data_IF_356274288624
#
_entry.id   IF_356274288624
#
_cell.length_a   1.000
_cell.length_b   1.000
_cell.length_c   1.000
_cell.angle_alpha   90.00
_cell.angle_beta   90.00
_cell.angle_gamma   90.00
#
_symmetry.space_group_name_H-M   'P 1'
#
loop_
_entity.id
_entity.type
_entity.pdbx_description
1 polymer ?
#
# COMPACT_ATOMS: atom_id res chain seq x y z
N UNK A 1 0.21 -29.51 12.24
CA UNK A 1 0.34 -28.65 10.92
C UNK A 1 -0.02 -27.31 11.45
N UNK A 2 1.13 -26.32 11.20
CA UNK A 2 0.43 -24.92 11.83
C UNK A 2 -0.69 -24.46 11.23
N UNK A 3 -1.44 -23.42 11.93
CA UNK A 3 -2.71 -22.85 10.71
C UNK A 3 -2.13 -21.16 10.19
N UNK A 4 -2.83 -20.68 9.60
CA UNK A 4 -2.75 -19.86 8.51
C UNK A 4 -2.32 -18.69 9.34
N UNK A 5 -3.30 -18.08 10.66
CA UNK A 5 -3.19 -17.56 11.27
C UNK A 5 -2.04 -17.46 12.39
N UNK A 6 -1.29 -19.02 12.49
CA UNK A 6 0.27 -19.06 13.49
C UNK A 6 1.28 -18.63 12.64
N UNK A 7 1.26 -19.11 11.12
CA UNK A 7 2.06 -18.97 10.40
C UNK A 7 2.30 -17.41 9.98
N UNK A 8 1.52 -16.58 10.28
CA UNK A 8 1.43 -15.01 9.94
C UNK A 8 1.91 -14.59 11.28
N UNK A 9 1.37 -14.56 12.45
CA UNK A 9 2.17 -14.40 13.31
C UNK A 9 3.65 -14.41 13.74
N UNK A 10 4.13 -15.73 13.60
CA UNK A 10 5.03 -15.71 13.70
C UNK A 10 6.09 -14.94 12.08
N UNK A 11 5.92 -15.17 11.30
CA UNK A 11 6.29 -14.36 10.56
C UNK A 11 6.32 -12.59 10.61
N UNK A 12 5.26 -11.98 11.71
CA UNK A 12 5.32 -10.42 11.70
C UNK A 12 6.40 -10.79 12.91
N UNK A 13 6.27 -11.58 13.31
CA UNK A 13 7.66 -11.85 14.34
C UNK A 13 9.02 -11.38 14.34
N UNK A 14 9.41 -12.27 12.92
CA UNK A 14 10.51 -11.84 12.29
C UNK A 14 10.29 -10.58 11.37
N UNK A 15 9.08 -9.93 10.78
CA UNK A 15 9.60 -8.46 9.98
C UNK A 15 9.47 -7.88 11.47
N UNK A 16 9.25 -7.55 12.39
CA UNK A 16 9.67 -6.75 13.54
C UNK A 16 11.13 -6.56 14.04
N UNK A 17 11.84 -8.21 13.83
CA UNK A 17 13.38 -7.70 13.79
C UNK A 17 14.12 -7.46 12.55
N UNK A 18 13.43 -6.97 11.43
CA UNK A 18 13.83 -6.25 9.79
C UNK A 18 14.18 -7.82 9.52
N UNK A 19 13.77 -8.60 9.18
CA UNK A 19 13.38 -10.09 8.72
C UNK A 19 12.21 -9.63 7.87
N UNK A 20 13.04 -9.41 5.99
CA UNK A 20 11.65 -9.35 5.24
C UNK A 20 11.54 -11.03 4.65
N UNK A 21 10.32 -11.07 4.44
CA UNK A 21 9.94 -12.76 3.82
C UNK A 21 9.29 -12.68 2.87
N UNK A 22 9.92 -13.22 1.58
CA UNK A 22 9.12 -13.50 0.07
C UNK A 22 8.03 -14.92 0.47
N UNK A 23 7.57 -15.10 -0.44
CA UNK A 23 7.32 -16.33 -0.56
C UNK A 23 6.49 -16.73 -2.09
N UNK A 24 6.85 -18.03 -2.20
CA UNK A 24 6.92 -18.29 -4.04
C UNK A 24 6.09 -19.44 -3.95
N UNK A 25 4.73 -19.59 -4.68
CA UNK A 25 3.82 -20.67 -4.54
C UNK A 25 4.27 -21.23 -6.20
N UNK A 26 4.41 -22.58 -6.21
CA UNK A 26 5.05 -23.58 -7.66
C UNK A 26 4.18 -24.29 -7.94
N UNK A 27 3.52 -24.45 -8.82
CA UNK A 27 3.07 -25.97 -9.24
C UNK A 27 1.02 -24.80 -8.55
N UNK A 28 0.25 -26.56 -8.55
CA UNK A 28 -1.49 -25.79 -8.40
C UNK A 28 -2.13 -26.18 -7.19
N UNK A 29 -0.91 -26.85 -6.05
CA UNK A 29 -1.30 -27.59 -4.78
C UNK A 29 -1.01 -26.43 -3.50
N UNK A 30 -0.23 -25.35 -3.53
CA UNK A 30 -0.19 -24.27 -2.63
C UNK A 30 -1.18 -23.34 -2.58
N UNK A 31 -1.38 -22.82 -1.28
CA UNK A 31 -2.66 -22.73 -0.12
C UNK A 31 -2.01 -20.76 -0.99
N UNK A 32 -2.98 -20.86 -1.44
CA UNK A 32 -2.45 -18.86 -1.91
C UNK A 32 -3.16 -17.76 -0.86
N UNK A 33 -3.78 -18.43 0.19
CA UNK A 33 -4.03 -17.59 1.04
C UNK A 33 -3.15 -17.53 2.37
N UNK A 34 -2.19 -18.89 2.60
CA UNK A 34 -1.46 -18.86 3.18
C UNK A 34 -0.33 -18.12 2.41
N UNK A 35 0.21 -18.27 1.65
CA UNK A 35 1.36 -17.81 1.17
C UNK A 35 1.42 -16.22 0.75
N UNK A 36 0.58 -16.03 0.39
CA UNK A 36 -0.33 -14.30 0.62
C UNK A 36 0.02 -13.65 1.95
N UNK A 37 -0.64 -14.61 2.72
CA UNK A 37 -0.40 -13.98 4.38
C UNK A 37 1.19 -13.94 4.98
N UNK A 38 1.65 -14.78 4.62
CA UNK A 38 3.11 -15.00 5.00
C UNK A 38 3.63 -13.79 4.08
N UNK A 39 3.82 -13.54 3.21
CA UNK A 39 4.15 -12.30 2.48
C UNK A 39 4.35 -10.93 2.94
N UNK A 40 2.84 -11.15 3.69
CA UNK A 40 2.04 -9.42 3.70
C UNK A 40 2.89 -9.21 5.05
N UNK A 41 2.62 -10.54 6.04
CA UNK A 41 3.57 -10.13 7.18
C UNK A 41 4.61 -10.16 7.15
N UNK A 42 5.45 -10.84 6.17
CA UNK A 42 6.56 -10.23 6.35
C UNK A 42 7.21 -9.60 5.69
N UNK A 43 6.38 -8.40 4.86
CA UNK A 43 6.63 -6.77 4.54
C UNK A 43 7.08 -7.13 3.02
N UNK A 44 6.86 -8.42 2.24
CA UNK A 44 7.43 -8.53 1.29
C UNK A 44 6.07 -9.11 0.46
N UNK A 45 6.24 -9.65 -1.06
CA UNK A 45 5.65 -10.02 -1.98
C UNK A 45 5.52 -11.94 -2.00
N UNK A 46 4.15 -11.66 -2.62
CA UNK A 46 3.91 -13.22 -2.67
C UNK A 46 3.99 -13.31 -3.87
N UNK A 47 5.01 -14.33 -5.09
CA UNK A 47 5.09 -14.79 -6.08
C UNK A 47 4.27 -15.81 -6.67
N UNK A 48 3.79 -16.37 -7.48
CA UNK A 48 2.90 -17.29 -8.31
C UNK A 48 3.83 -17.65 -9.42
N UNK A 49 5.09 -18.59 -9.28
CA UNK A 49 5.76 -19.64 -10.47
C UNK A 49 4.94 -20.47 -11.26
N UNK A 50 4.10 -20.22 -12.52
CA UNK A 50 3.63 -20.70 -12.96
C UNK A 50 4.07 -22.04 -14.29
N UNK A 51 5.59 -21.73 -14.19
CA UNK A 51 6.24 -22.77 -14.96
C UNK A 51 7.74 -22.47 -14.48
N UNK A 52 8.75 -23.15 -14.71
CA UNK A 52 9.89 -23.68 -14.22
C UNK A 52 10.94 -22.23 -14.86
N UNK A 53 10.69 -22.13 -15.65
CA UNK A 53 11.28 -21.23 -16.44
C UNK A 53 11.14 -19.66 -15.71
N UNK A 54 10.42 -19.24 -15.31
CA UNK A 54 10.03 -18.14 -15.02
C UNK A 54 10.28 -18.26 -13.14
N UNK A 55 11.17 -19.00 -13.03
CA UNK A 55 12.05 -19.16 -11.27
C UNK A 55 13.00 -18.40 -11.10
N UNK A 56 14.31 -18.19 -12.24
CA UNK A 56 15.18 -17.38 -12.39
C UNK A 56 15.28 -16.17 -12.42
N UNK A 57 14.03 -15.51 -13.13
CA UNK A 57 13.28 -13.83 -13.21
C UNK A 57 13.01 -13.75 -12.30
N UNK A 58 12.02 -14.39 -11.76
CA UNK A 58 10.98 -13.79 -9.88
C UNK A 58 12.39 -13.61 -9.46
N UNK A 59 13.34 -15.21 -9.01
CA UNK A 59 13.83 -15.35 -7.81
C UNK A 59 14.73 -14.03 -7.93
N UNK A 60 15.63 -13.60 -8.90
CA UNK A 60 16.29 -12.71 -9.15
C UNK A 60 15.51 -11.51 -9.02
N UNK A 61 13.90 -11.09 -9.22
CA UNK A 61 13.45 -10.09 -9.27
C UNK A 61 13.30 -10.02 -7.38
N UNK A 62 13.43 -10.71 -6.94
CA UNK A 62 12.80 -10.70 -5.32
C UNK A 62 14.10 -10.34 -4.73
N UNK A 63 15.27 -10.83 -5.52
CA UNK A 63 16.27 -10.07 -4.54
C UNK A 63 17.00 -9.15 -4.68
N UNK A 64 16.40 -8.57 -6.39
CA UNK A 64 16.49 -6.90 -7.04
C UNK A 64 15.99 -6.29 -5.80
N UNK A 65 14.65 -6.41 -5.83
CA UNK A 65 13.63 -6.22 -4.72
C UNK A 65 13.95 -5.47 -3.31
N UNK A 66 14.34 -6.44 -2.50
CA UNK A 66 15.11 -6.83 -0.93
C UNK A 66 16.34 -5.57 -1.16
N UNK A 67 17.15 -5.53 -2.22
CA UNK A 67 17.46 -4.39 -1.92
C UNK A 67 17.85 -3.08 -2.37
N UNK A 68 16.53 -2.75 -3.36
CA UNK A 68 16.08 -1.75 -3.96
C UNK A 68 14.80 -0.93 -2.67
N UNK A 69 15.14 -1.40 -1.12
CA UNK A 69 14.34 -0.35 -0.30
C UNK A 69 14.43 1.42 -0.84
N UNK A 70 13.56 2.00 -0.93
CA UNK A 70 13.35 3.51 -1.54
C UNK A 70 13.41 3.92 -0.09
N UNK A 71 12.49 3.35 0.67
CA UNK A 71 12.08 4.22 1.56
C UNK A 71 10.99 3.53 2.92
N UNK A 72 11.62 3.36 4.26
CA UNK A 72 10.84 1.98 5.28
C UNK A 72 10.17 2.79 5.96
N UNK A 73 9.51 2.08 6.61
CA UNK A 73 8.38 2.39 7.56
C UNK A 73 6.68 3.25 7.29
N UNK A 74 6.99 3.33 5.74
CA UNK A 74 6.27 4.60 5.28
C UNK A 74 4.41 4.09 5.87
N UNK A 75 4.00 5.57 5.77
CA UNK A 75 2.89 5.62 5.99
C UNK A 75 2.39 6.78 5.30
N UNK A 76 0.77 6.47 4.98
CA UNK A 76 0.38 7.82 4.32
C UNK A 76 -0.89 8.08 4.90
N UNK A 77 -1.05 9.36 5.68
CA UNK A 77 -1.36 10.12 6.34
C UNK A 77 -2.51 10.77 5.26
N UNK A 78 -4.03 10.43 5.63
CA UNK A 78 -5.08 11.47 4.51
C UNK A 78 -5.52 12.36 5.70
N UNK A 79 -6.39 13.02 4.85
CA UNK A 79 -6.97 14.47 5.86
C UNK A 79 -7.66 15.20 4.83
N UNK A 80 -9.23 15.90 5.46
CA UNK A 80 -10.07 16.31 5.18
C UNK A 80 -9.76 17.82 4.68
N UNK A 81 -10.05 18.43 3.66
CA UNK A 81 -9.70 19.69 3.97
C UNK A 81 -11.05 20.43 3.65
N UNK A 82 -11.08 21.63 3.86
CA UNK A 82 -12.68 22.57 3.02
C UNK A 82 -13.68 21.80 3.54
N UNK A 83 -14.50 21.44 4.91
CA UNK A 83 -14.91 20.50 5.42
C UNK A 83 -15.47 19.55 4.69
N UNK A 84 -14.44 18.68 3.87
CA UNK A 84 -14.35 17.54 3.53
C UNK A 84 -14.27 16.35 4.67
N UNK A 85 -14.52 14.91 4.85
CA UNK A 85 -14.09 14.10 5.89
C UNK A 85 -13.99 12.94 5.03
N UNK A 86 -12.27 12.16 5.61
CA UNK A 86 -12.02 10.78 5.50
C UNK A 86 -13.11 10.27 6.37
N UNK A 87 -14.09 9.26 5.95
CA UNK A 87 -14.68 8.13 6.52
C UNK A 87 -14.24 6.91 6.71
N UNK A 88 -13.67 6.08 5.99
CA UNK A 88 -12.62 5.01 5.47
C UNK A 88 -11.96 5.25 4.68
N UNK A 89 -10.47 4.03 5.45
CA UNK A 89 -9.08 3.90 4.24
C UNK A 89 -9.23 2.44 4.91
N UNK A 90 -9.39 1.58 3.25
CA UNK A 90 -9.32 0.20 3.52
C UNK A 90 -8.11 -0.50 3.76
N UNK A 91 -8.42 -1.66 4.86
CA UNK A 91 -6.96 -2.04 5.48
C UNK A 91 -6.36 -1.75 6.30
N UNK A 92 -7.54 -0.37 7.06
CA UNK A 92 -6.58 -0.16 8.55
C UNK A 92 -8.00 0.70 8.85
N UNK A 93 -7.59 0.35 10.48
CA UNK A 93 -8.88 0.49 11.68
C UNK A 93 -8.96 2.37 12.03
N UNK A 94 -7.33 2.43 12.63
CA UNK A 94 -7.32 3.71 13.01
C UNK A 94 -6.45 4.79 11.27
N UNK A 95 -7.73 5.78 11.03
CA UNK A 95 -8.19 6.79 10.35
C UNK A 95 -6.83 7.83 10.27
N UNK A 96 -6.97 8.29 11.98
CA UNK A 96 -5.91 9.04 12.55
C UNK A 96 -4.56 8.53 11.84
N UNK A 97 -3.75 7.57 12.28
CA UNK A 97 -2.72 6.86 12.02
C UNK A 97 -2.39 7.06 10.42
N UNK A 98 -3.49 6.77 9.96
CA UNK A 98 -3.43 6.50 8.65
C UNK A 98 -2.92 5.29 8.15
N UNK A 99 -2.74 5.10 6.62
CA UNK A 99 -2.20 3.79 6.20
C UNK A 99 -0.89 3.47 6.38
N UNK A 100 -0.91 2.68 6.59
CA UNK A 100 0.36 2.07 7.23
C UNK A 100 0.93 0.87 5.82
N UNK A 101 2.64 1.51 5.06
CA UNK A 101 2.68 0.71 3.91
C UNK A 101 3.88 -0.45 4.29
N UNK A 102 4.30 0.02 5.24
CA UNK A 102 5.69 -0.85 5.32
C UNK A 102 6.64 -0.12 4.76
N UNK A 103 7.16 -1.07 4.19
CA UNK A 103 9.12 -0.65 3.10
C UNK A 103 8.28 -0.36 1.53
N UNK A 104 8.76 0.78 1.18
CA UNK A 104 8.37 0.93 -0.37
C UNK A 104 9.73 0.65 -1.04
N UNK A 105 9.77 -0.08 -2.29
CA UNK A 105 10.99 -0.85 -2.91
C UNK A 105 10.89 0.15 -4.35
N UNK A 106 12.00 0.47 -4.98
CA UNK A 106 11.64 1.36 -6.45
C UNK A 106 10.90 0.17 -7.62
N UNK A 107 10.46 -1.02 -7.51
CA UNK A 107 8.81 -0.97 -8.20
C UNK A 107 8.21 -1.85 -7.94
N UNK A 108 7.94 -1.25 -6.43
CA UNK A 108 6.87 -1.47 -5.83
C UNK A 108 5.75 -0.32 -5.48
N UNK A 109 4.45 -0.29 -6.40
CA UNK A 109 3.42 0.09 -6.27
C UNK A 109 2.00 0.16 -5.11
N UNK A 110 2.28 0.71 -4.38
CA UNK A 110 1.04 0.35 -3.46
C UNK A 110 -0.04 1.33 -3.63
N UNK A 111 -1.53 0.83 -3.70
CA UNK A 111 -2.42 1.59 -4.19
C UNK A 111 -3.19 1.71 -2.37
N UNK A 112 -3.52 2.93 -2.01
CA UNK A 112 -4.45 3.27 -0.60
C UNK A 112 -5.64 3.21 -1.04
N UNK A 113 -6.90 2.95 -0.95
CA UNK A 113 -8.53 3.12 -1.04
C UNK A 113 -8.85 3.71 0.32
N UNK A 114 -9.53 4.98 0.08
CA UNK A 114 -10.09 5.78 1.16
C UNK A 114 -11.23 6.58 0.69
N UNK A 115 -12.21 6.03 2.06
CA UNK A 115 -13.32 6.87 1.44
C UNK A 115 -13.55 8.15 2.09
N UNK A 116 -14.28 9.12 0.73
CA UNK A 116 -14.61 10.62 2.13
C UNK A 116 -15.70 10.93 1.55
N UNK A 117 -16.48 12.01 2.94
CA UNK A 117 -17.52 13.02 2.05
C UNK A 117 -17.03 14.02 1.84
N UNK A 118 -17.59 15.03 0.86
CA UNK A 118 -17.22 16.05 0.71
C UNK A 118 -18.49 16.78 0.12
N UNK A 119 -18.79 18.66 0.44
CA UNK A 119 -19.46 19.32 -0.04
C UNK A 119 -19.17 20.27 -0.95
N UNK A 120 -19.56 20.42 -2.53
CA UNK A 120 -19.13 21.41 -3.23
C UNK A 120 -20.19 21.94 -3.85
N UNK A 121 -19.96 23.41 -4.82
CA UNK A 121 -20.97 23.96 -5.60
C UNK A 121 -19.94 24.00 -6.66
N UNK A 122 -21.06 23.53 -7.99
CA UNK A 122 -21.39 23.54 -9.37
C UNK A 122 -20.17 24.83 -10.01
N UNK A 123 -19.27 23.92 -10.46
CA UNK A 123 -17.82 24.66 -10.88
C UNK A 123 -16.95 25.52 -10.39
N UNK A 124 -16.71 24.73 -8.88
CA UNK A 124 -15.62 25.25 -8.26
C UNK A 124 -14.62 24.20 -8.19
N UNK A 125 -13.26 24.40 -8.20
CA UNK A 125 -12.34 23.92 -8.00
C UNK A 125 -11.93 24.12 -6.43
N UNK A 126 -12.14 22.71 -5.19
CA UNK A 126 -11.76 22.91 -3.99
C UNK A 126 -10.59 21.76 -3.88
N UNK A 127 -9.77 22.02 -3.02
CA UNK A 127 -9.31 21.17 -2.01
C UNK A 127 -10.10 20.83 -1.12
N UNK A 128 -10.02 19.16 -1.67
CA UNK A 128 -11.01 18.73 -0.54
C UNK A 128 -10.22 17.09 0.40
N UNK A 129 -8.83 17.34 0.12
CA UNK A 129 -8.00 16.10 0.73
C UNK A 129 -6.30 17.18 1.12
N UNK A 130 -5.79 16.65 2.04
CA UNK A 130 -4.36 16.76 2.06
C UNK A 130 -3.70 15.49 2.60
N UNK A 131 -3.02 14.67 1.59
CA UNK A 131 -2.23 13.67 1.61
C UNK A 131 -0.76 13.95 1.89
N UNK A 132 -0.11 13.10 3.24
CA UNK A 132 0.93 13.29 3.63
C UNK A 132 1.55 11.91 3.83
N UNK A 133 2.16 11.60 2.77
CA UNK A 133 3.63 10.63 2.97
C UNK A 133 4.31 10.62 3.63
N UNK A 134 4.88 9.68 4.88
CA UNK A 134 5.80 9.99 5.53
C UNK A 134 6.47 8.83 5.60
N UNK A 135 8.01 8.70 5.35
CA UNK A 135 8.66 7.18 5.57
C UNK A 135 10.52 8.10 6.48
N UNK A 136 11.37 6.78 6.60
CA UNK A 136 12.42 6.90 7.14
C UNK A 136 12.81 6.47 5.90
N UNK A 137 14.38 7.29 5.60
CA UNK A 137 15.47 7.06 4.94
C UNK A 137 16.06 5.59 5.04
N UNK A 138 16.43 4.44 4.01
CA UNK A 138 16.66 2.96 4.25
C UNK A 138 18.00 3.48 5.27
N UNK A 139 18.71 4.09 5.03
CA UNK A 139 19.91 4.20 5.49
C UNK A 139 19.76 5.21 6.94
N UNK A 140 18.52 5.65 7.28
CA UNK A 140 18.88 6.57 8.86
C UNK A 140 17.31 6.00 9.39
N UNK A 141 17.59 4.82 9.80
CA UNK A 141 16.16 4.64 10.63
C UNK A 141 15.63 5.17 11.85
N UNK A 142 17.07 6.07 12.38
CA UNK A 142 17.02 6.30 14.08
C UNK A 142 16.54 8.16 13.74
N UNK A 143 16.37 8.46 12.12
CA UNK A 143 16.66 10.28 11.56
C UNK A 143 14.84 10.10 12.19
N UNK A 144 14.87 11.63 12.18
CA UNK A 144 13.59 11.82 11.29
C UNK A 144 12.78 11.34 10.19
N UNK A 145 11.63 11.57 10.40
CA UNK A 145 11.05 10.86 9.13
C UNK A 145 10.78 12.15 7.86
N UNK A 146 11.37 11.62 6.81
CA UNK A 146 10.85 12.60 5.44
C UNK A 146 9.38 12.36 5.72
N UNK A 147 9.34 13.21 5.25
CA UNK A 147 7.55 13.71 4.78
C UNK A 147 7.19 14.67 3.32
N UNK A 148 6.36 13.94 2.87
CA UNK A 148 6.07 14.66 1.29
C UNK A 148 4.44 15.28 2.15
N UNK A 149 4.27 16.43 1.56
CA UNK A 149 2.39 16.87 1.44
C UNK A 149 2.63 17.00 0.14
N UNK A 150 0.83 17.06 -0.10
CA UNK A 150 0.40 17.48 -1.02
C UNK A 150 -1.42 17.41 -1.07
N UNK A 151 -1.86 18.24 -1.89
CA UNK A 151 -3.47 18.31 -1.69
C UNK A 151 -4.05 17.95 -2.85
N UNK A 152 -5.35 17.02 -2.52
CA UNK A 152 -6.33 16.80 -3.89
C UNK A 152 -7.31 17.36 -4.24
N UNK A 153 -7.51 18.54 -5.11
CA UNK A 153 -8.56 19.55 -5.43
C UNK A 153 -9.35 18.35 -6.67
N UNK A 154 -10.81 18.84 -6.31
CA UNK A 154 -11.32 18.14 -7.30
C UNK A 154 -12.74 19.39 -7.69
N UNK A 155 -12.54 19.09 -9.18
CA UNK A 155 -13.93 20.31 -9.66
C UNK A 155 -15.07 19.52 -9.84
N UNK A 156 -16.05 20.14 -8.99
CA UNK A 156 -17.53 19.77 -9.19
C UNK A 156 -18.11 20.39 -10.56
N UNK A 157 -18.76 19.30 -11.31
CA UNK A 157 -19.82 19.24 -12.44
C UNK A 157 -20.67 18.67 -12.54
N UNK A 158 -21.55 19.48 -13.20
CA UNK A 158 -22.62 18.81 -13.98
C UNK A 158 -23.36 18.33 -14.46
N UNK A 159 -22.47 18.91 -15.45
CA UNK A 159 -22.44 18.38 -17.19
C UNK A 159 -21.35 16.60 -17.01
N UNK A 160 -21.99 15.41 -17.22
CA UNK A 160 -21.67 14.38 -16.85
C UNK A 160 -20.19 13.92 -18.29
N UNK A 161 -20.28 14.85 -19.22
CA UNK A 161 -19.88 14.69 -20.75
C UNK A 161 -17.79 15.56 -20.33
N UNK A 162 -18.30 15.95 -18.83
CA UNK A 162 -16.85 16.52 -18.27
C UNK A 162 -16.30 15.37 -17.31
N UNK A 163 -16.33 14.43 -17.05
CA UNK A 163 -15.90 13.62 -16.29
C UNK A 163 -14.74 13.32 -17.69
N UNK A 164 -13.54 13.07 -17.50
CA UNK A 164 -12.66 12.69 -18.48
C UNK A 164 -12.06 11.55 -18.48
N UNK A 165 -11.85 10.65 -16.58
CA UNK A 165 -11.47 9.80 -16.44
C UNK A 165 -11.95 9.08 -15.35
N UNK A 166 -12.54 7.54 -15.80
CA UNK A 166 -13.02 6.64 -14.84
C UNK A 166 -12.28 5.85 -14.78
N UNK A 167 -11.72 5.58 -13.45
CA UNK A 167 -10.66 4.79 -13.20
C UNK A 167 -11.78 3.04 -12.96
N UNK A 168 -12.03 2.03 -14.01
CA UNK A 168 -12.49 0.73 -13.93
C UNK A 168 -12.34 -0.03 -12.48
N UNK A 169 -11.60 0.47 -12.09
CA UNK A 169 -11.05 -0.49 -10.80
C UNK A 169 -11.42 0.30 -9.53
N UNK A 170 -12.16 1.32 -9.48
CA UNK A 170 -12.52 2.29 -8.60
C UNK A 170 -14.09 2.14 -9.08
N UNK A 171 -14.97 1.20 -8.80
CA UNK A 171 -16.65 0.39 -8.59
C UNK A 171 -17.40 1.17 -7.45
N UNK A 172 -17.96 2.84 -7.45
CA UNK A 172 -19.07 2.42 -6.64
C UNK A 172 -20.28 1.64 -6.18
#
# INVERSE_FOLDING_TARGET
MKTCPELTNLVAGYHTKGIITDSFGIGADFDSVIMKGIADAGGSRFYFLSSPEKIEFLVTKALVCVFGVCASRVRLILRGKNGAIVTKIWGHEDIVAGASLGDLHSDNLRSVLCEFTTSGSANTEVEVLTYELQYHQPNDFNGAPTVIKNTLSLKFVEDESLITDLDPRVKT
#
